data_IF_527052528871
#
_entry.id   IF_527052528871
#
_cell.length_a   1.000
_cell.length_b   1.000
_cell.length_c   1.000
_cell.angle_alpha   90.00
_cell.angle_beta   90.00
_cell.angle_gamma   90.00
#
_symmetry.space_group_name_H-M   'P 1'
#
loop_
_entity.id
_entity.type
_entity.pdbx_description
1 polymer ?
#
# COMPACT_ATOMS: atom_id res chain seq x y z
N UNK A 1 9.55 -14.43 -9.02
CA UNK A 1 9.59 -12.71 -8.16
C UNK A 1 9.13 -13.55 -6.99
N UNK A 2 10.10 -12.76 -5.76
CA UNK A 2 10.49 -13.59 -4.24
C UNK A 2 9.23 -12.92 -3.41
N UNK A 3 8.69 -14.12 -2.50
CA UNK A 3 7.37 -13.59 -1.50
C UNK A 3 8.34 -13.03 -0.44
N UNK A 4 8.69 -11.65 -0.16
CA UNK A 4 9.00 -10.32 0.91
C UNK A 4 8.60 -10.71 2.58
N UNK A 5 6.97 -11.18 2.45
CA UNK A 5 6.94 -11.69 3.77
C UNK A 5 7.69 -13.11 4.25
N UNK A 6 7.71 -13.75 3.21
CA UNK A 6 7.82 -15.11 3.31
C UNK A 6 9.65 -15.07 4.26
N UNK A 7 10.31 -14.63 3.20
CA UNK A 7 11.95 -14.22 3.44
C UNK A 7 12.23 -13.70 4.55
N UNK A 8 11.38 -12.21 4.59
CA UNK A 8 11.35 -11.92 6.28
C UNK A 8 11.20 -12.61 7.41
N UNK A 9 10.01 -13.39 7.47
CA UNK A 9 9.93 -14.62 8.16
C UNK A 9 11.03 -15.66 8.14
N UNK A 10 11.42 -15.94 6.92
CA UNK A 10 12.56 -17.10 6.94
C UNK A 10 13.87 -16.86 7.84
N UNK A 11 14.48 -14.86 7.39
CA UNK A 11 15.09 -14.27 7.79
C UNK A 11 15.50 -14.49 9.00
N UNK A 12 14.25 -13.83 10.05
CA UNK A 12 14.17 -13.79 11.20
C UNK A 12 13.95 -15.22 11.93
N UNK A 13 13.33 -16.32 11.69
CA UNK A 13 14.10 -17.25 12.44
C UNK A 13 15.20 -18.03 11.89
N UNK A 14 15.69 -17.56 11.05
CA UNK A 14 17.26 -18.43 10.94
C UNK A 14 18.10 -17.56 12.10
N UNK A 15 17.92 -16.04 12.22
CA UNK A 15 18.35 -15.23 13.37
C UNK A 15 17.87 -15.68 14.74
N UNK A 16 17.30 -16.25 14.52
CA UNK A 16 16.49 -16.73 16.20
C UNK A 16 17.18 -18.06 16.42
N UNK A 17 17.59 -19.07 15.12
CA UNK A 17 18.42 -20.50 15.61
C UNK A 17 20.05 -19.72 16.03
N UNK A 18 20.56 -18.41 15.10
CA UNK A 18 21.84 -17.98 15.50
C UNK A 18 21.85 -17.59 17.30
N UNK A 19 20.68 -16.83 17.38
CA UNK A 19 20.61 -16.50 18.85
C UNK A 19 20.73 -17.88 19.52
N UNK A 20 20.04 -18.63 19.68
CA UNK A 20 19.74 -19.83 20.55
C UNK A 20 21.01 -21.01 20.84
N UNK A 21 21.89 -20.30 19.61
CA UNK A 21 23.41 -21.07 19.87
C UNK A 21 24.39 -20.51 20.31
N UNK A 22 24.13 -18.78 20.33
CA UNK A 22 25.13 -18.30 21.31
C UNK A 22 24.44 -17.90 22.77
N UNK A 23 23.35 -18.21 23.26
CA UNK A 23 22.96 -18.35 24.51
C UNK A 23 22.13 -19.41 25.33
N UNK A 24 23.19 -20.06 26.38
CA UNK A 24 22.97 -21.17 26.95
C UNK A 24 22.79 -20.89 28.64
N UNK A 25 21.83 -19.64 28.20
CA UNK A 25 21.23 -19.26 29.73
C UNK A 25 19.34 -20.04 29.64
N UNK A 26 19.23 -20.28 30.91
CA UNK A 26 17.55 -21.18 30.37
C UNK A 26 16.61 -20.01 30.29
N UNK A 27 16.62 -18.72 30.68
CA UNK A 27 15.88 -17.78 30.33
C UNK A 27 15.89 -17.15 29.02
N UNK A 28 16.98 -16.89 28.34
CA UNK A 28 17.04 -16.55 27.55
C UNK A 28 16.68 -17.39 25.93
N UNK A 29 16.61 -18.63 26.42
CA UNK A 29 16.32 -20.10 25.78
C UNK A 29 14.80 -19.68 25.49
N UNK A 30 14.01 -19.65 26.94
CA UNK A 30 12.80 -19.92 27.29
C UNK A 30 12.25 -18.48 26.32
N UNK A 31 12.61 -17.22 26.06
CA UNK A 31 12.04 -16.14 25.79
C UNK A 31 12.11 -16.05 24.04
N UNK A 32 13.47 -16.99 23.58
CA UNK A 32 13.90 -17.16 22.06
C UNK A 32 12.85 -18.12 21.82
N UNK A 33 12.16 -19.30 22.87
CA UNK A 33 10.77 -20.56 22.33
C UNK A 33 9.48 -19.67 21.80
N UNK A 34 9.36 -18.82 22.71
CA UNK A 34 8.04 -18.40 22.66
C UNK A 34 7.95 -17.31 21.77
N UNK A 35 8.93 -16.39 21.34
CA UNK A 35 9.02 -15.53 19.85
C UNK A 35 9.26 -16.53 18.55
N UNK A 36 9.56 -18.13 18.37
CA UNK A 36 9.63 -18.50 17.71
C UNK A 36 8.04 -19.10 17.66
N UNK A 37 7.44 -19.42 19.09
CA UNK A 37 6.11 -20.29 18.81
C UNK A 37 5.45 -18.90 18.05
N UNK A 38 5.42 -18.07 18.86
CA UNK A 38 4.63 -16.23 18.29
C UNK A 38 4.92 -16.85 16.75
N UNK A 39 6.11 -16.41 16.10
CA UNK A 39 6.33 -16.28 14.84
C UNK A 39 5.39 -17.86 14.01
N UNK A 40 5.59 -18.85 14.64
CA UNK A 40 4.94 -20.43 13.83
C UNK A 40 3.17 -19.78 14.08
N UNK A 41 2.88 -19.28 15.40
CA UNK A 41 1.58 -19.60 15.66
C UNK A 41 0.62 -19.10 14.32
N UNK A 42 -0.25 -19.70 13.88
CA UNK A 42 -1.31 -19.04 13.30
C UNK A 42 -2.39 -18.00 13.55
N UNK A 43 -1.46 -16.94 13.30
CA UNK A 43 -2.73 -15.63 12.82
C UNK A 43 -3.63 -15.48 12.09
N UNK A 44 -5.15 -15.32 12.88
CA UNK A 44 -6.38 -15.05 12.15
C UNK A 44 -6.43 -13.93 11.45
N UNK A 45 -6.26 -13.38 10.60
CA UNK A 45 -6.54 -12.64 9.54
C UNK A 45 -6.12 -12.75 7.93
N UNK A 46 -6.31 -11.31 6.99
CA UNK A 46 -6.77 -11.44 5.82
C UNK A 46 -4.91 -11.26 5.97
N UNK A 47 -4.40 -12.51 5.25
CA UNK A 47 -2.60 -12.14 4.57
C UNK A 47 -2.46 -12.31 3.44
N UNK A 48 -1.47 -11.21 3.08
CA UNK A 48 -1.40 -10.94 1.14
C UNK A 48 0.32 -11.01 1.14
N UNK A 49 0.64 -11.19 0.39
CA UNK A 49 2.20 -10.85 0.13
C UNK A 49 2.96 -9.34 0.07
N UNK A 50 3.49 -8.73 0.52
CA UNK A 50 3.63 -7.01 -0.11
C UNK A 50 4.38 -7.15 -1.17
N UNK A 51 3.55 -6.63 -1.84
CA UNK A 51 4.87 -6.11 -3.76
C UNK A 51 5.39 -4.85 -3.45
N UNK A 52 6.44 -4.32 -3.57
CA UNK A 52 7.26 -3.26 -4.00
C UNK A 52 6.47 -2.79 -5.42
N UNK A 53 6.50 -1.70 -5.34
CA UNK A 53 6.28 -0.69 -6.83
C UNK A 53 7.65 -0.15 -7.23
N UNK A 54 7.54 0.26 -8.52
CA UNK A 54 8.38 0.90 -8.94
C UNK A 54 7.92 1.95 -8.51
N UNK A 55 7.23 2.76 -8.03
CA UNK A 55 7.43 4.19 -7.73
C UNK A 55 7.71 4.08 -6.29
N UNK A 56 7.09 2.96 -5.03
CA UNK A 56 7.84 3.23 -3.98
C UNK A 56 9.31 2.89 -3.96
N UNK A 57 10.30 2.34 -4.61
CA UNK A 57 11.20 2.37 -5.13
C UNK A 57 11.71 3.75 -5.45
N UNK A 58 11.06 4.46 -6.46
CA UNK A 58 11.49 5.64 -6.82
C UNK A 58 11.84 6.74 -5.90
N UNK A 59 10.51 6.82 -4.71
CA UNK A 59 10.64 7.69 -4.24
C UNK A 59 11.06 7.63 -3.08
N UNK A 60 11.77 6.64 -2.74
CA UNK A 60 13.36 6.58 -2.07
C UNK A 60 14.50 7.81 -1.88
N UNK A 61 14.71 8.07 -3.31
CA UNK A 61 15.51 9.07 -3.61
C UNK A 61 15.35 10.19 -5.00
N UNK A 62 13.96 10.04 -5.29
CA UNK A 62 13.03 11.08 -5.77
C UNK A 62 11.36 12.03 -5.32
N UNK A 63 12.11 13.16 -5.09
CA UNK A 63 10.69 13.51 -4.50
C UNK A 63 9.99 14.12 -5.76
N UNK A 64 8.59 13.53 -5.29
CA UNK A 64 7.59 13.64 -6.83
C UNK A 64 7.36 15.09 -6.82
N UNK A 65 6.62 15.99 -7.63
CA UNK A 65 6.01 17.68 -7.40
C UNK A 65 5.08 17.45 -8.83
N UNK A 66 4.35 18.41 -8.33
CA UNK A 66 2.63 18.83 -9.37
C UNK A 66 3.50 19.74 -9.95
N UNK A 67 3.75 19.86 -10.85
CA UNK A 67 3.96 20.79 -12.48
C UNK A 67 3.13 21.40 -12.97
N UNK A 68 2.74 22.20 -13.04
CA UNK A 68 1.06 23.36 -13.69
C UNK A 68 1.53 23.03 -14.65
N UNK A 69 0.50 22.84 -15.38
CA UNK A 69 0.18 23.17 -17.32
C UNK A 69 -0.51 23.99 -17.69
N UNK A 70 0.02 25.40 -17.41
CA UNK A 70 -0.82 26.52 -18.12
C UNK A 70 -1.81 26.76 -19.04
N UNK A 71 -1.59 25.88 -20.39
CA UNK A 71 -2.13 25.73 -21.38
C UNK A 71 -3.37 24.65 -21.51
N UNK A 72 -3.38 24.12 -20.27
CA UNK A 72 -4.65 23.00 -19.96
C UNK A 72 -5.84 23.85 -19.01
N UNK A 73 -5.28 24.72 -18.64
CA UNK A 73 -6.13 25.91 -17.77
C UNK A 73 -7.54 26.11 -18.33
N UNK A 74 -8.64 25.61 -17.72
CA UNK A 74 -9.97 25.75 -17.98
C UNK A 74 -10.58 26.83 -17.12
N UNK A 75 -10.90 28.29 -17.20
CA UNK A 75 -11.67 28.90 -16.31
C UNK A 75 -12.83 29.66 -16.97
N UNK A 76 -13.79 28.80 -15.41
CA UNK A 76 -15.17 29.30 -15.64
C UNK A 76 -16.00 30.64 -15.33
N UNK A 77 -14.56 31.46 -14.69
CA UNK A 77 -15.17 33.21 -14.35
C UNK A 77 -13.80 33.33 -13.22
N UNK A 78 -13.83 34.46 -13.08
CA UNK A 78 -12.72 35.67 -12.44
C UNK A 78 -12.84 34.57 -11.05
N UNK A 79 -13.96 34.33 -10.29
CA UNK A 79 -14.04 34.15 -9.14
C UNK A 79 -14.70 32.68 -8.69
N UNK A 80 -14.34 31.56 -9.59
CA UNK A 80 -14.89 30.71 -9.65
C UNK A 80 -13.89 29.64 -8.68
N UNK A 81 -14.62 28.74 -8.06
CA UNK A 81 -13.58 27.37 -7.47
C UNK A 81 -12.57 26.94 -8.81
N UNK A 82 -11.84 26.58 -7.97
CA UNK A 82 -10.84 26.08 -8.86
C UNK A 82 -10.85 24.05 -8.58
N UNK A 83 -10.97 23.56 -9.71
CA UNK A 83 -10.64 22.44 -9.82
C UNK A 83 -9.61 21.64 -9.94
N UNK A 84 -8.71 20.63 -9.51
CA UNK A 84 -7.39 20.19 -9.92
C UNK A 84 -7.40 18.91 -10.62
N UNK A 85 -6.95 18.80 -12.18
CA UNK A 85 -6.87 17.65 -12.94
C UNK A 85 -5.59 17.25 -12.37
N UNK A 86 -5.03 16.02 -12.05
CA UNK A 86 -3.72 15.24 -12.03
C UNK A 86 -3.36 14.11 -12.72
N UNK A 87 -2.25 14.21 -13.36
CA UNK A 87 -1.70 13.48 -14.65
C UNK A 87 -1.00 12.63 -13.93
N UNK A 88 -0.69 11.51 -13.75
CA UNK A 88 0.37 10.67 -13.16
C UNK A 88 -0.31 9.09 -12.59
N UNK A 89 0.39 8.53 -12.04
CA UNK A 89 0.02 7.47 -11.35
C UNK A 89 -0.03 7.70 -10.18
N UNK A 90 -1.40 7.00 -9.51
CA UNK A 90 -2.05 7.66 -8.81
C UNK A 90 -1.65 7.28 -7.37
N UNK A 91 -0.54 6.30 -6.73
CA UNK A 91 0.32 6.39 -5.50
C UNK A 91 1.09 7.60 -5.46
N UNK A 92 1.67 7.70 -6.44
CA UNK A 92 2.51 9.10 -6.29
C UNK A 92 1.57 10.49 -5.94
N UNK A 93 0.59 10.67 -6.65
CA UNK A 93 -0.12 11.35 -6.67
C UNK A 93 -0.81 11.88 -5.25
N UNK A 94 -1.05 10.28 -4.35
CA UNK A 94 -1.91 10.19 -3.43
C UNK A 94 -0.50 10.92 -2.05
N UNK A 95 0.65 10.01 -2.65
CA UNK A 95 1.50 10.61 -1.45
C UNK A 95 1.69 12.37 -1.22
N UNK A 96 1.75 13.03 -2.25
CA UNK A 96 1.63 14.32 -2.87
C UNK A 96 0.28 15.36 -1.95
N UNK A 97 -0.95 14.09 -2.14
CA UNK A 97 -2.14 14.97 -1.50
C UNK A 97 -2.03 14.93 0.10
N UNK A 98 -1.52 13.49 0.40
CA UNK A 98 -1.09 13.36 1.83
C UNK A 98 -0.13 14.89 2.77
N UNK A 99 0.46 15.11 1.88
CA UNK A 99 1.70 16.17 2.60
C UNK A 99 0.69 17.67 2.48
N UNK A 100 -0.13 17.43 1.27
CA UNK A 100 -0.99 18.92 1.04
C UNK A 100 -2.15 19.27 2.03
N UNK A 101 -2.94 18.29 1.61
CA UNK A 101 -4.61 18.04 2.04
C UNK A 101 -4.86 16.92 3.07
N UNK A 102 -3.99 16.13 3.58
CA UNK A 102 -4.04 15.33 5.10
C UNK A 102 -5.72 16.09 5.78
N UNK A 103 -6.59 15.02 5.85
CA UNK A 103 -7.63 15.65 6.94
C UNK A 103 -8.39 16.56 6.03
N UNK A 104 -8.64 16.64 5.02
CA UNK A 104 -9.18 18.04 4.26
C UNK A 104 -10.26 17.43 3.25
N UNK A 105 -10.28 16.38 2.72
CA UNK A 105 -11.00 15.72 1.70
C UNK A 105 -12.40 14.59 2.31
N UNK A 106 -13.39 15.18 2.37
CA UNK A 106 -14.70 14.89 2.82
C UNK A 106 -15.30 13.76 2.28
N UNK A 107 -15.19 13.39 1.27
CA UNK A 107 -15.22 12.42 -0.07
C UNK A 107 -14.77 12.20 -0.86
N UNK A 108 -14.45 10.81 -0.84
CA UNK A 108 -13.13 10.24 -2.01
C UNK A 108 -14.34 8.78 -2.79
N UNK A 109 -14.44 8.95 -3.80
CA UNK A 109 -15.23 7.70 -5.10
C UNK A 109 -13.89 7.18 -6.19
N UNK A 110 -13.70 6.16 -5.63
CA UNK A 110 -12.93 5.51 -6.58
C UNK A 110 -13.52 4.33 -7.29
N UNK A 111 -12.80 4.04 -8.42
CA UNK A 111 -13.40 2.73 -9.43
C UNK A 111 -12.44 1.59 -9.60
N UNK A 112 -11.98 1.15 -8.59
CA UNK A 112 -10.57 0.73 -8.99
C UNK A 112 -11.04 -0.90 -9.58
N UNK A 113 -10.01 -1.37 -10.59
CA UNK A 113 -9.90 -2.60 -10.92
C UNK A 113 -10.32 -3.84 -10.08
N UNK A 114 -11.67 -4.50 -10.90
CA UNK A 114 -12.21 -5.51 -10.21
C UNK A 114 -11.84 -6.87 -10.06
N UNK A 115 -10.41 -7.07 -10.36
CA UNK A 115 -9.85 -8.76 -10.63
C UNK A 115 -10.48 -9.76 -11.04
N UNK A 116 -11.50 -9.59 -12.17
CA UNK A 116 -12.32 -10.13 -12.22
C UNK A 116 -11.99 -11.54 -13.36
N UNK A 117 -10.31 -10.85 -13.80
CA UNK A 117 -9.44 -12.48 -14.30
C UNK A 117 -9.40 -12.03 -15.70
N UNK A 118 -10.49 -10.95 -16.47
CA UNK A 118 -10.80 -10.58 -17.61
C UNK A 118 -9.23 -9.85 -18.17
N UNK A 119 -9.01 -10.46 -19.50
CA UNK A 119 -7.59 -9.76 -19.83
C UNK A 119 -7.51 -8.74 -19.42
N UNK A 120 -8.53 -7.78 -19.72
CA UNK A 120 -8.22 -6.17 -19.23
C UNK A 120 -8.52 -5.57 -17.65
N UNK A 121 -8.74 -6.29 -16.72
CA UNK A 121 -9.60 -6.33 -15.81
C UNK A 121 -8.16 -5.76 -14.47
N UNK A 122 -7.51 -6.17 -14.32
CA UNK A 122 -5.89 -5.87 -13.64
C UNK A 122 -4.42 -6.25 -14.54
N UNK A 123 -3.76 -5.54 -14.89
CA UNK A 123 -2.36 -5.56 -15.25
C UNK A 123 -1.04 -5.65 -14.38
N UNK A 124 -0.68 -6.19 -13.91
CA UNK A 124 0.70 -5.71 -12.69
C UNK A 124 2.04 -5.73 -13.48
N UNK A 125 3.00 -4.82 -13.79
CA UNK A 125 3.70 -5.26 -14.69
C UNK A 125 4.57 -6.62 -15.24
N UNK A 126 4.65 -6.66 -16.61
CA UNK A 126 5.86 -7.66 -17.19
C UNK A 126 5.54 -9.55 -17.01
N UNK A 127 4.34 -9.53 -15.86
CA UNK A 127 3.67 -11.13 -16.61
C UNK A 127 2.30 -10.94 -16.35
N UNK A 128 1.61 -11.29 -17.35
CA UNK A 128 0.06 -11.21 -17.33
C UNK A 128 -0.03 -12.25 -16.58
N UNK A 129 -0.91 -11.64 -15.82
CA UNK A 129 -1.96 -12.21 -14.32
C UNK A 129 -2.99 -13.55 -15.14
N UNK A 130 -2.23 -14.62 -15.62
CA UNK A 130 -2.84 -15.74 -16.41
C UNK A 130 -3.58 -16.35 -15.46
N UNK A 131 -4.97 -16.75 -15.58
CA UNK A 131 -5.78 -17.41 -14.46
C UNK A 131 -4.97 -18.29 -13.54
N UNK A 132 -3.62 -18.99 -13.90
CA UNK A 132 -3.00 -19.60 -13.52
C UNK A 132 -2.08 -19.00 -11.99
N UNK A 133 -1.98 -17.75 -12.37
CA UNK A 133 -1.40 -16.82 -11.15
C UNK A 133 -1.77 -17.24 -9.84
N UNK A 134 -1.06 -18.16 -8.92
CA UNK A 134 -2.03 -18.34 -7.88
C UNK A 134 -1.54 -16.90 -6.38
N UNK A 135 -0.78 -15.66 -6.77
CA UNK A 135 -0.63 -14.88 -6.59
C UNK A 135 -1.42 -13.57 -6.73
N UNK A 136 -1.98 -13.93 -7.77
CA UNK A 136 -3.22 -12.62 -8.19
C UNK A 136 -4.09 -11.60 -7.03
N UNK A 137 -4.74 -12.61 -6.21
CA UNK A 137 -5.37 -12.02 -5.11
C UNK A 137 -4.47 -11.00 -4.07
N UNK A 138 -3.08 -11.44 -4.03
CA UNK A 138 -2.28 -10.92 -2.91
C UNK A 138 -1.42 -9.45 -3.88
N UNK A 139 -1.14 -9.99 -5.41
CA UNK A 139 -0.72 -8.30 -5.98
C UNK A 139 -1.62 -7.75 -5.65
N UNK A 140 -3.22 -7.67 -6.34
CA UNK A 140 -4.25 -6.77 -6.07
C UNK A 140 -4.47 -6.42 -4.78
N UNK A 141 -4.41 -6.88 -3.65
CA UNK A 141 -4.36 -6.50 -2.41
C UNK A 141 -3.31 -5.51 -2.05
N UNK A 142 -2.34 -5.63 -2.07
CA UNK A 142 -1.12 -5.56 -2.21
C UNK A 142 -1.03 -3.51 -2.73
N UNK A 143 -1.75 -3.71 -4.22
CA UNK A 143 -1.72 -2.42 -4.88
C UNK A 143 -2.94 -1.51 -3.75
N UNK A 144 -4.05 -2.50 -3.75
CA UNK A 144 -5.25 -1.27 -3.09
C UNK A 144 -4.14 -1.17 -1.85
N UNK A 145 -4.04 -1.58 -1.11
CA UNK A 145 -4.08 -1.38 0.47
C UNK A 145 -2.76 -0.71 0.66
N UNK A 146 -1.67 0.16 0.03
CA UNK A 146 -1.21 1.61 -0.11
C UNK A 146 -2.06 2.35 -0.56
N UNK A 147 -3.22 2.41 -1.79
CA UNK A 147 -3.58 3.23 -1.71
C UNK A 147 -4.82 3.85 -0.90
N UNK A 148 -5.45 2.80 -0.51
CA UNK A 148 -6.12 2.84 0.89
C UNK A 148 -5.74 3.29 1.87
N UNK A 149 -4.35 3.03 2.53
CA UNK A 149 -4.00 3.60 3.63
C UNK A 149 -3.71 4.99 3.48
N UNK A 150 -3.44 5.53 2.22
CA UNK A 150 -3.13 7.11 2.02
C UNK A 150 -4.48 8.34 2.04
N UNK A 151 -5.63 7.00 1.13
CA UNK A 151 -6.80 7.97 1.44
C UNK A 151 -7.66 7.71 2.38
N UNK A 152 -7.44 7.11 3.33
CA UNK A 152 -7.87 6.92 4.85
C UNK A 152 -7.22 8.28 5.62
N UNK A 153 -6.10 8.64 5.54
CA UNK A 153 -5.49 9.92 6.05
C UNK A 153 -5.83 11.39 5.07
N UNK A 154 -6.26 11.01 4.01
CA UNK A 154 -6.83 12.56 3.41
C UNK A 154 -8.18 12.64 3.92
N UNK A 155 -8.91 11.73 4.34
CA UNK A 155 -10.17 12.03 4.75
C UNK A 155 -10.40 12.64 5.74
N UNK A 156 -11.24 13.74 6.17
CA UNK A 156 -11.74 14.43 7.36
C UNK A 156 -12.12 13.26 8.67
N UNK A 157 -11.85 13.85 9.59
CA UNK A 157 -12.33 13.05 10.79
C UNK A 157 -13.77 12.34 10.84
N UNK A 158 -14.58 13.54 9.95
CA UNK A 158 -16.36 13.53 9.86
C UNK A 158 -16.65 12.73 8.71
N UNK A 159 -15.30 12.27 7.53
CA UNK A 159 -15.61 12.03 6.18
C UNK A 159 -16.89 11.02 6.07
N UNK A 160 -17.19 10.33 7.25
CA UNK A 160 -18.21 9.08 7.02
C UNK A 160 -19.81 9.66 8.18
N UNK A 161 -19.69 10.76 8.34
CA UNK A 161 -21.17 11.41 9.51
C UNK A 161 -21.13 11.86 8.05
N UNK A 162 -22.71 11.64 7.53
CA UNK A 162 -23.73 11.92 6.69
C UNK A 162 -24.29 13.12 7.99
N UNK A 163 -24.22 14.14 8.60
CA UNK A 163 -24.70 14.83 9.25
C UNK A 163 -25.85 15.13 9.13
N UNK A 164 -26.75 15.05 9.60
CA UNK A 164 -28.24 15.63 9.47
C UNK A 164 -28.29 16.97 9.80
N UNK A 165 -28.78 18.00 8.65
CA UNK A 165 -28.74 18.66 8.96
C UNK A 165 -30.57 19.17 7.63
#
# INVERSE_FOLDING_TARGET
MANLSQQRREKMLAFLETLKEQHTDDDSLIALGEIEKELKSKKYGLVWEEHEETVDVQMKTQIPVFTEVKEREICAGENGAYNFLLEGDNLHSLYLLEKTHRGKIDVIYIDPPYNTGKKDDFKYNDAFVVKEDTFRHSKWLSFMAERLKIVKKLLTECGGDLGKH
#
